data_IF_845766927815
#
_entry.id   IF_845766927815
#
_cell.length_a   1.000
_cell.length_b   1.000
_cell.length_c   1.000
_cell.angle_alpha   90.00
_cell.angle_beta   90.00
_cell.angle_gamma   90.00
#
_symmetry.space_group_name_H-M   'P 1'
#
loop_
_entity.id
_entity.type
_entity.pdbx_description
1 polymer ?
#
# COMPACT_ATOMS: atom_id res chain seq x y z
N UNK A 1 -47.38 44.39 12.81
CA UNK A 1 -47.44 42.90 11.72
C UNK A 1 -45.89 43.51 11.23
N UNK A 2 -45.16 44.04 10.94
CA UNK A 2 -43.74 43.78 10.38
C UNK A 2 -42.35 43.55 11.42
N UNK A 3 -42.43 43.54 12.53
CA UNK A 3 -41.40 42.62 13.61
C UNK A 3 -41.99 41.26 13.29
N UNK A 4 -42.72 40.93 13.46
CA UNK A 4 -43.21 39.61 13.77
C UNK A 4 -43.06 38.95 12.19
N UNK A 5 -42.58 39.27 10.70
CA UNK A 5 -42.57 38.94 9.62
C UNK A 5 -40.86 38.76 9.81
N UNK A 6 -40.36 40.06 10.21
CA UNK A 6 -38.95 40.11 10.67
C UNK A 6 -38.08 38.75 10.79
N UNK A 7 -38.81 38.60 12.36
CA UNK A 7 -38.67 37.43 13.08
C UNK A 7 -38.74 36.15 12.43
N UNK A 8 -39.74 35.80 11.89
CA UNK A 8 -39.90 34.50 10.96
C UNK A 8 -38.92 34.12 9.87
N UNK A 9 -38.35 35.31 9.04
CA UNK A 9 -37.14 35.51 8.16
C UNK A 9 -35.97 34.75 8.78
N UNK A 10 -35.63 35.72 9.98
CA UNK A 10 -34.28 35.66 10.60
C UNK A 10 -33.77 33.72 11.08
N UNK A 11 -35.29 33.30 11.44
CA UNK A 11 -35.32 32.27 12.21
C UNK A 11 -35.51 31.17 10.65
N UNK A 12 -36.12 31.27 9.61
CA UNK A 12 -35.96 30.37 8.52
C UNK A 12 -34.65 30.21 7.91
N UNK A 13 -33.61 31.62 7.96
CA UNK A 13 -32.31 31.95 7.20
C UNK A 13 -31.48 31.25 8.33
N UNK A 14 -31.60 31.07 9.85
CA UNK A 14 -30.35 30.58 10.57
C UNK A 14 -31.22 28.74 10.44
N UNK A 15 -32.45 28.12 10.34
CA UNK A 15 -32.42 27.18 10.16
C UNK A 15 -31.73 26.59 8.92
N UNK A 16 -31.82 27.45 8.10
CA UNK A 16 -31.50 26.98 6.38
C UNK A 16 -29.91 26.83 5.87
N UNK A 17 -29.35 27.76 7.10
CA UNK A 17 -27.79 27.82 7.73
C UNK A 17 -27.47 26.30 8.34
N UNK A 18 -27.95 26.25 9.01
CA UNK A 18 -27.93 24.77 9.86
C UNK A 18 -28.03 23.94 9.35
N UNK A 19 -28.86 23.31 8.48
CA UNK A 19 -29.00 22.04 7.91
C UNK A 19 -27.90 22.75 6.74
N UNK A 20 -27.60 23.69 5.90
CA UNK A 20 -26.35 23.06 4.95
C UNK A 20 -25.24 22.49 5.99
N UNK A 21 -24.81 23.35 6.94
CA UNK A 21 -23.91 23.23 7.63
C UNK A 21 -23.86 21.69 7.93
N UNK A 22 -24.86 20.70 8.36
CA UNK A 22 -25.06 19.43 8.94
C UNK A 22 -25.15 18.40 7.13
N UNK A 23 -25.31 19.22 6.45
CA UNK A 23 -25.57 18.38 5.46
C UNK A 23 -23.85 18.39 4.73
N UNK A 24 -23.15 19.13 5.00
CA UNK A 24 -21.17 19.33 4.10
C UNK A 24 -20.80 18.47 5.39
N UNK A 25 -21.26 18.57 6.90
CA UNK A 25 -20.33 17.93 7.70
C UNK A 25 -20.51 16.00 7.50
N UNK A 26 -21.81 15.90 7.04
CA UNK A 26 -22.05 14.43 7.36
C UNK A 26 -21.42 14.09 6.02
N UNK A 27 -21.60 14.73 4.79
CA UNK A 27 -20.84 14.26 3.97
C UNK A 27 -19.24 13.77 3.94
N UNK A 28 -18.57 15.06 4.90
CA UNK A 28 -17.52 15.18 4.80
C UNK A 28 -17.09 13.88 5.60
N UNK A 29 -17.16 13.29 6.59
CA UNK A 29 -17.46 12.04 7.68
C UNK A 29 -17.54 11.01 6.77
N UNK A 30 -18.11 10.91 5.66
CA UNK A 30 -18.43 9.68 5.17
C UNK A 30 -17.44 9.25 3.95
N UNK A 31 -16.45 10.76 3.54
CA UNK A 31 -15.55 10.44 2.63
C UNK A 31 -14.40 10.27 3.03
N UNK A 32 -14.48 10.61 4.82
CA UNK A 32 -12.93 10.51 5.44
C UNK A 32 -12.50 9.09 6.13
N UNK A 33 -13.65 7.70 6.20
CA UNK A 33 -13.02 6.57 6.62
C UNK A 33 -12.25 6.12 5.62
N UNK A 34 -10.59 5.86 6.95
CA UNK A 34 -9.83 5.28 5.96
C UNK A 34 -10.51 3.97 6.39
N UNK A 35 -10.21 2.78 5.16
CA UNK A 35 -10.78 1.27 5.15
C UNK A 35 -10.13 0.33 6.23
N UNK A 36 -10.64 0.59 6.78
CA UNK A 36 -9.94 -0.50 8.41
C UNK A 36 -9.69 -1.37 8.06
N UNK A 37 -8.14 -1.78 8.07
CA UNK A 37 -7.71 -2.79 7.59
C UNK A 37 -8.07 -3.88 8.68
N UNK A 38 -8.39 -5.28 7.52
CA UNK A 38 -9.24 -6.31 8.17
C UNK A 38 -7.76 -7.62 9.25
N UNK A 39 -8.50 -7.90 9.75
CA UNK A 39 -7.46 -8.61 10.73
C UNK A 39 -6.18 -9.55 10.13
N UNK A 40 -6.74 -10.15 8.94
CA UNK A 40 -5.80 -10.73 8.22
C UNK A 40 -4.37 -9.51 7.59
N UNK A 41 -5.12 -8.44 6.91
CA UNK A 41 -4.40 -7.00 6.26
C UNK A 41 -3.23 -7.01 7.73
N UNK A 42 -3.72 -6.57 9.01
CA UNK A 42 -2.81 -6.27 9.85
C UNK A 42 -1.79 -7.53 10.95
N UNK A 43 -2.09 -8.51 10.16
CA UNK A 43 -1.57 -9.82 10.41
C UNK A 43 -0.19 -9.77 9.27
N UNK A 44 -0.59 -9.45 7.89
CA UNK A 44 0.35 -9.73 7.00
C UNK A 44 1.36 -8.48 7.34
N UNK A 45 0.97 -7.27 7.56
CA UNK A 45 1.90 -5.84 8.30
C UNK A 45 2.80 -6.08 9.58
N UNK A 46 2.28 -6.98 10.41
CA UNK A 46 3.28 -7.16 11.19
C UNK A 46 4.39 -8.00 10.97
N UNK A 47 3.97 -8.93 10.43
CA UNK A 47 4.48 -10.36 9.96
C UNK A 47 5.77 -9.97 9.05
N UNK A 48 5.26 -8.70 8.10
CA UNK A 48 5.99 -8.32 6.90
C UNK A 48 7.14 -7.63 7.39
N UNK A 49 6.29 -6.65 9.05
CA UNK A 49 7.63 -5.76 9.31
C UNK A 49 8.85 -6.50 9.89
N UNK A 50 8.38 -7.60 10.79
CA UNK A 50 9.26 -8.52 11.65
C UNK A 50 10.37 -9.21 10.67
N UNK A 51 9.97 -9.21 8.95
CA UNK A 51 10.84 -10.26 8.07
C UNK A 51 11.60 -8.98 7.62
N UNK A 52 11.24 -8.16 7.36
CA UNK A 52 12.14 -6.77 6.99
C UNK A 52 12.98 -6.67 7.90
N UNK A 53 13.20 -6.04 9.33
CA UNK A 53 14.28 -6.34 9.98
C UNK A 53 15.45 -7.14 10.21
N UNK A 54 14.55 -8.57 10.16
CA UNK A 54 15.76 -9.79 9.61
C UNK A 54 16.07 -9.54 8.06
N UNK A 55 15.78 -9.31 7.43
CA UNK A 55 16.50 -8.82 5.93
C UNK A 55 17.30 -7.84 6.04
N UNK A 56 16.95 -6.41 6.93
CA UNK A 56 17.85 -5.62 6.81
C UNK A 56 19.18 -6.04 7.79
N UNK A 57 18.91 -6.89 8.36
CA UNK A 57 20.13 -7.07 9.84
C UNK A 57 21.05 -8.11 9.28
N UNK A 58 20.41 -8.77 8.39
CA UNK A 58 21.15 -9.88 7.77
C UNK A 58 22.36 -9.33 6.47
N UNK A 59 22.05 -7.97 6.29
CA UNK A 59 22.78 -7.13 5.50
C UNK A 59 23.68 -5.85 5.92
N UNK A 60 23.57 -5.98 6.91
CA UNK A 60 24.19 -4.61 7.88
C UNK A 60 25.47 -4.34 8.28
N UNK A 61 26.25 -5.67 7.94
CA UNK A 61 27.37 -5.15 7.46
C UNK A 61 27.81 -5.75 6.83
N UNK A 62 27.34 -5.78 5.23
CA UNK A 62 27.85 -5.95 3.80
C UNK A 62 28.05 -4.18 3.12
N UNK A 63 29.45 -4.18 3.07
CA UNK A 63 29.78 -3.20 2.56
C UNK A 63 30.44 -2.75 1.29
N UNK A 64 29.24 -2.67 0.29
CA UNK A 64 28.89 -2.54 -0.94
C UNK A 64 30.26 -1.44 -1.84
N UNK A 65 31.11 -2.25 -2.31
CA UNK A 65 32.18 -1.52 -2.89
C UNK A 65 32.34 -0.93 -4.58
N UNK A 66 31.48 -2.36 -5.23
CA UNK A 66 31.18 -1.73 -6.49
C UNK A 66 29.61 -2.65 -6.68
N UNK A 67 29.06 -1.94 -7.98
CA UNK A 67 27.62 -2.23 -8.28
C UNK A 67 26.86 -3.77 -8.27
N UNK A 68 27.93 -5.24 -8.49
CA UNK A 68 27.53 -6.21 -8.47
C UNK A 68 27.14 -6.24 -7.04
N UNK A 69 28.10 -5.95 -6.12
CA UNK A 69 27.68 -6.04 -4.64
C UNK A 69 26.58 -5.60 -4.02
N UNK A 70 25.84 -4.38 -4.57
CA UNK A 70 24.85 -3.78 -4.50
C UNK A 70 23.87 -4.82 -4.59
N UNK A 71 23.90 -5.72 -5.83
CA UNK A 71 22.61 -6.76 -5.77
C UNK A 71 22.83 -7.89 -5.66
N UNK A 72 23.98 -8.28 -4.99
CA UNK A 72 23.83 -9.75 -3.70
C UNK A 72 23.74 -8.92 -3.01
N UNK A 73 24.00 -8.14 -1.94
CA UNK A 73 23.35 -7.62 -1.13
C UNK A 73 21.80 -7.26 -1.06
N UNK A 74 20.97 -7.06 -2.24
CA UNK A 74 19.99 -6.74 -1.85
C UNK A 74 19.20 -8.24 -2.27
N UNK A 75 19.77 -9.26 -2.87
CA UNK A 75 19.58 -10.92 -3.40
C UNK A 75 19.58 -11.26 -1.46
N UNK A 76 20.53 -11.26 -1.11
CA UNK A 76 20.63 -11.57 -0.01
C UNK A 76 19.28 -11.13 1.75
N UNK A 77 19.12 -9.70 1.13
CA UNK A 77 18.03 -9.36 1.91
C UNK A 77 17.00 -10.12 1.56
N UNK A 78 16.39 -9.58 0.56
CA UNK A 78 15.35 -10.18 -0.30
C UNK A 78 14.93 -11.62 0.24
N UNK A 79 15.66 -12.84 0.12
CA UNK A 79 15.90 -14.07 0.04
C UNK A 79 15.59 -13.98 1.90
N UNK A 80 16.19 -13.66 2.23
CA UNK A 80 16.10 -13.74 3.53
C UNK A 80 14.79 -13.52 3.93
N UNK A 81 13.61 -12.25 3.56
CA UNK A 81 12.34 -11.64 3.65
C UNK A 81 11.16 -12.70 3.36
N UNK A 82 11.76 -13.21 2.01
CA UNK A 82 11.12 -14.74 1.45
C UNK A 82 10.89 -15.49 1.84
N UNK A 83 12.00 -16.04 2.31
CA UNK A 83 12.14 -17.07 3.92
C UNK A 83 11.25 -17.05 5.09
N UNK A 84 11.84 -16.03 5.58
CA UNK A 84 10.51 -15.24 6.61
C UNK A 84 8.99 -15.71 6.23
N UNK A 85 8.98 -14.87 5.04
CA UNK A 85 7.48 -15.05 4.83
C UNK A 85 6.97 -16.33 4.39
N UNK A 86 7.20 -17.36 4.18
CA UNK A 86 7.47 -18.59 4.19
C UNK A 86 7.25 -19.37 5.20
N UNK A 87 7.77 -19.24 6.17
CA UNK A 87 7.88 -19.87 6.90
C UNK A 87 6.54 -19.45 8.12
N UNK A 88 6.35 -17.96 8.16
CA UNK A 88 4.91 -17.91 8.60
C UNK A 88 3.91 -18.26 7.48
N UNK A 89 3.87 -18.92 6.30
CA UNK A 89 2.63 -19.41 6.01
C UNK A 89 2.37 -18.53 4.19
N UNK A 90 3.15 -17.23 4.41
CA UNK A 90 2.73 -16.72 2.90
C UNK A 90 3.20 -17.14 1.66
N UNK A 91 2.94 -17.04 0.82
CA UNK A 91 3.22 -17.09 -0.66
C UNK A 91 3.47 -15.88 -1.24
N UNK A 92 4.05 -16.27 -2.72
CA UNK A 92 3.98 -14.86 -3.87
C UNK A 92 2.40 -15.34 -4.11
N UNK A 93 1.45 -13.94 -4.27
CA UNK A 93 0.48 -14.21 -5.07
C UNK A 93 0.81 -14.16 -6.72
N UNK A 94 -0.51 -15.07 -7.28
CA UNK A 94 -0.45 -15.53 -8.39
C UNK A 94 -1.24 -14.11 -9.34
N UNK A 95 -2.15 -13.55 -9.02
CA UNK A 95 -2.89 -12.56 -8.92
C UNK A 95 -1.74 -11.18 -8.86
N UNK A 96 -0.86 -11.11 -8.00
CA UNK A 96 0.27 -9.73 -8.37
C UNK A 96 0.99 -9.90 -9.27
N UNK A 97 1.47 -11.53 -9.73
CA UNK A 97 2.02 -11.84 -10.93
C UNK A 97 1.20 -11.47 -12.35
N UNK A 98 -0.03 -12.00 -12.14
CA UNK A 98 -0.83 -11.21 -13.52
C UNK A 98 -0.70 -9.98 -13.76
N UNK A 99 -0.97 -9.09 -12.76
CA UNK A 99 -1.24 -7.53 -12.57
C UNK A 99 0.31 -7.16 -12.93
N UNK A 100 1.71 -7.82 -12.28
CA UNK A 100 3.12 -7.36 -12.75
C UNK A 100 3.25 -7.19 -14.38
N UNK A 101 2.59 -8.60 -14.66
CA UNK A 101 3.41 -8.81 -15.90
C UNK A 101 3.35 -7.77 -17.04
N UNK A 102 2.49 -7.27 -17.50
CA UNK A 102 2.33 -5.92 -18.19
C UNK A 102 2.90 -4.95 -18.33
N UNK A 103 2.77 -4.70 -16.49
CA UNK A 103 3.76 -3.28 -15.92
C UNK A 103 4.95 -3.67 -17.03
N UNK A 104 5.90 -4.90 -15.72
CA UNK A 104 6.98 -5.31 -16.44
C UNK A 104 7.58 -5.35 -17.93
N UNK A 105 6.36 -5.39 -18.56
CA UNK A 105 6.76 -5.27 -20.14
C UNK A 105 7.06 -3.92 -20.70
N UNK A 106 6.29 -2.95 -19.68
CA UNK A 106 6.09 -2.02 -20.31
C UNK A 106 7.32 -0.83 -19.99
N UNK A 107 8.05 -1.23 -18.78
CA UNK A 107 9.27 -0.69 -18.32
C UNK A 107 10.18 -1.49 -18.94
N UNK A 108 10.17 -3.05 -19.11
CA UNK A 108 11.21 -3.51 -20.45
C UNK A 108 12.02 -2.74 -21.67
N UNK A 109 10.94 -2.53 -22.54
CA UNK A 109 10.98 -1.86 -22.85
C UNK A 109 11.55 -0.24 -22.85
N UNK A 110 10.91 0.50 -22.38
CA UNK A 110 11.28 1.67 -21.83
C UNK A 110 12.97 1.80 -21.12
N UNK A 111 13.36 0.52 -20.69
CA UNK A 111 14.49 0.21 -19.79
C UNK A 111 15.82 -0.22 -21.03
N UNK A 112 15.17 -0.80 -21.77
CA UNK A 112 15.96 -1.51 -22.52
C UNK A 112 16.53 -2.93 -22.12
N UNK A 113 15.69 -3.37 -21.07
CA UNK A 113 16.26 -4.62 -20.35
C UNK A 113 15.24 -5.45 -21.39
N UNK A 114 15.45 -7.13 -20.47
CA UNK A 114 14.64 -8.22 -20.92
C UNK A 114 13.07 -8.08 -19.52
N UNK A 115 11.93 -8.32 -20.54
CA UNK A 115 10.78 -8.32 -19.66
C UNK A 115 10.82 -9.06 -17.88
N UNK A 116 11.63 -10.33 -18.12
CA UNK A 116 12.26 -10.87 -16.81
C UNK A 116 12.47 -10.32 -15.65
N UNK A 117 13.83 -9.31 -15.94
CA UNK A 117 14.49 -8.62 -15.45
C UNK A 117 13.85 -7.07 -14.78
N UNK A 118 13.35 -6.79 -15.65
CA UNK A 118 12.12 -5.79 -15.56
C UNK A 118 10.99 -6.46 -14.39
N UNK A 119 10.11 -7.73 -14.72
CA UNK A 119 9.71 -8.16 -13.52
C UNK A 119 10.43 -8.57 -12.15
N UNK A 120 11.54 -8.79 -12.33
CA UNK A 120 12.65 -9.65 -11.10
C UNK A 120 12.73 -8.07 -10.32
N UNK A 121 12.77 -7.14 -11.03
CA UNK A 121 13.34 -5.62 -10.14
C UNK A 121 11.58 -4.93 -9.96
N UNK A 122 10.67 -5.03 -10.27
CA UNK A 122 8.98 -5.12 -9.70
C UNK A 122 9.11 -5.64 -8.24
N UNK A 123 9.14 -7.47 -8.48
CA UNK A 123 9.09 -8.09 -7.57
C UNK A 123 9.58 -7.38 -6.09
N UNK A 124 11.42 -7.18 -6.50
CA UNK A 124 12.30 -6.74 -5.05
C UNK A 124 11.56 -5.56 -4.54
N UNK A 125 10.94 -4.28 -5.55
CA UNK A 125 10.63 -3.75 -4.74
C UNK A 125 8.93 -3.74 -4.20
N UNK A 126 8.39 -4.41 -4.79
CA UNK A 126 6.69 -5.13 -3.83
C UNK A 126 6.96 -6.34 -2.97
N UNK A 127 7.75 -7.09 -3.10
CA UNK A 127 8.40 -8.00 -1.88
C UNK A 127 7.73 -7.49 -0.46
N UNK A 128 8.32 -6.01 -0.52
CA UNK A 128 8.65 -5.19 0.62
C UNK A 128 7.39 -4.17 1.16
N UNK A 129 6.05 -4.21 0.66
CA UNK A 129 4.76 -3.65 0.63
C UNK A 129 3.84 -4.52 1.30
N UNK A 130 3.26 -4.40 2.02
CA UNK A 130 2.56 -5.10 2.96
C UNK A 130 1.19 -4.36 3.08
N UNK A 131 1.34 -3.13 3.18
CA UNK A 131 -0.12 -2.23 3.11
C UNK A 131 -0.89 -2.72 1.90
N UNK A 132 -2.26 -2.47 1.98
CA UNK A 132 -3.09 -3.02 0.63
C UNK A 132 -3.11 -1.42 -0.31
N UNK A 133 -2.88 -1.65 -1.78
CA UNK A 133 -2.43 -0.68 -2.32
C UNK A 133 -3.90 -0.70 -3.47
N UNK A 134 -4.42 0.37 -3.26
CA UNK A 134 -5.96 0.54 -4.23
C UNK A 134 -5.69 0.00 -5.76
N UNK A 135 -6.48 -0.81 -5.84
CA UNK A 135 -6.67 -1.47 -7.43
C UNK A 135 -5.20 -2.48 -7.94
N UNK A 136 -4.42 -3.10 -6.51
CA UNK A 136 -2.98 -3.72 -6.55
C UNK A 136 -3.39 -5.03 -6.25
N UNK A 137 -3.08 -6.16 -6.46
CA UNK A 137 -2.90 -7.63 -5.57
C UNK A 137 -2.07 -7.13 -4.93
N UNK A 138 -2.10 -7.66 -3.35
CA UNK A 138 -0.77 -7.96 -2.45
C UNK A 138 0.14 -8.72 -2.96
N UNK A 139 1.50 -8.68 -2.59
CA UNK A 139 2.35 -9.48 -3.19
C UNK A 139 2.31 -10.85 -2.36
N UNK A 140 2.08 -10.46 -1.46
CA UNK A 140 1.97 -11.92 -0.59
C UNK A 140 0.61 -12.31 -0.53
N UNK A 141 0.32 -13.33 -0.22
CA UNK A 141 -1.52 -14.26 -0.13
C UNK A 141 -0.53 -15.11 1.40
N UNK A 142 -1.91 -15.32 2.18
CA UNK A 142 -1.63 -16.38 3.16
C UNK A 142 -2.12 -18.06 2.38
N UNK A 143 -1.23 -18.91 2.40
CA UNK A 143 -1.16 -20.29 1.98
C UNK A 143 -2.16 -21.17 2.89
#
# INVERSE_FOLDING_TARGET
>A
MHKTKKLLIIIGLALALGANIYFYTSQADALAKPESLTQAQTKLITIGEKCTDFGERAVANDTPIIEFQMIVRLTKKTTVISNCMADNGYNRNPAWRKHAEPIANAAAAKANISASEALTNLSRTDLQVFEPIKNRPDYWVKS
#
